data_IF_410726828556
#
_entry.id   IF_410726828556
#
_cell.length_a   1.000
_cell.length_b   1.000
_cell.length_c   1.000
_cell.angle_alpha   90.00
_cell.angle_beta   90.00
_cell.angle_gamma   90.00
#
_symmetry.space_group_name_H-M   'P 1'
#
loop_
_entity.id
_entity.type
_entity.pdbx_description
1 polymer ?
#
# COMPACT_ATOMS: atom_id res chain seq x y z
N UNK A 1 -60.46 -5.44 -13.96
CA UNK A 1 -59.59 -5.02 -14.80
C UNK A 1 -58.84 -4.45 -13.53
N UNK A 2 -57.60 -5.41 -13.26
CA UNK A 2 -56.93 -4.71 -11.95
C UNK A 2 -55.12 -5.56 -12.27
N UNK A 3 -55.34 -6.09 -13.36
CA UNK A 3 -54.21 -7.72 -13.41
C UNK A 3 -52.74 -6.46 -14.08
N UNK A 4 -52.80 -5.39 -15.29
CA UNK A 4 -52.10 -4.62 -15.97
C UNK A 4 -51.12 -3.65 -15.50
N UNK A 5 -51.63 -3.29 -14.05
CA UNK A 5 -51.12 -2.33 -13.14
C UNK A 5 -49.56 -2.76 -12.22
N UNK A 6 -50.06 -3.85 -12.11
CA UNK A 6 -48.88 -4.29 -11.34
C UNK A 6 -47.83 -4.88 -11.61
N UNK A 7 -47.83 -5.43 -12.77
CA UNK A 7 -47.06 -5.82 -14.11
C UNK A 7 -46.46 -4.82 -14.61
N UNK A 8 -46.56 -3.65 -14.73
CA UNK A 8 -45.58 -2.21 -15.00
C UNK A 8 -44.71 -2.01 -14.16
N UNK A 9 -45.13 -2.05 -12.64
CA UNK A 9 -44.04 -1.41 -11.58
C UNK A 9 -43.57 -2.49 -11.16
N UNK A 10 -43.66 -3.79 -11.42
CA UNK A 10 -42.57 -4.97 -11.10
C UNK A 10 -41.30 -4.93 -12.52
N UNK A 11 -42.03 -4.50 -13.44
CA UNK A 11 -41.09 -4.02 -14.68
C UNK A 11 -40.02 -3.06 -14.55
N UNK A 12 -40.50 -2.13 -14.05
CA UNK A 12 -39.84 -0.60 -13.11
C UNK A 12 -39.29 -0.66 -12.31
N UNK A 13 -39.44 -1.72 -10.99
CA UNK A 13 -39.00 -1.51 -9.94
C UNK A 13 -37.23 -2.68 -10.89
N UNK A 14 -37.81 -3.91 -11.42
CA UNK A 14 -36.86 -4.80 -12.17
C UNK A 14 -35.60 -4.02 -13.15
N UNK A 15 -36.25 -3.39 -13.76
CA UNK A 15 -35.06 -2.40 -14.19
C UNK A 15 -34.68 -1.02 -13.89
N UNK A 16 -34.99 -0.83 -12.69
CA UNK A 16 -34.06 0.04 -11.26
C UNK A 16 -33.31 -0.88 -11.14
N UNK A 17 -33.53 -1.91 -10.35
CA UNK A 17 -32.68 -2.64 -9.60
C UNK A 17 -31.59 -3.64 -10.58
N UNK A 18 -31.63 -3.68 -12.37
CA UNK A 18 -31.11 -4.16 -12.55
C UNK A 18 -29.85 -3.24 -13.25
N UNK A 19 -30.18 -1.83 -13.24
CA UNK A 19 -29.59 -0.56 -13.21
C UNK A 19 -28.59 -0.39 -12.56
N UNK A 20 -28.52 -1.16 -11.18
CA UNK A 20 -27.77 -1.35 -10.01
C UNK A 20 -26.79 -2.61 -10.44
N UNK A 21 -26.37 -2.34 -11.74
CA UNK A 21 -25.56 -3.78 -12.57
C UNK A 21 -24.09 -3.81 -11.94
N UNK A 22 -23.42 -4.73 -11.75
CA UNK A 22 -22.25 -5.14 -10.82
C UNK A 22 -21.29 -3.52 -11.56
N UNK A 23 -21.00 -2.65 -10.69
CA UNK A 23 -19.53 -1.87 -10.35
C UNK A 23 -18.49 -2.86 -10.28
N UNK A 24 -17.81 -3.93 -10.82
CA UNK A 24 -17.10 -4.62 -11.33
C UNK A 24 -15.75 -3.60 -10.89
N UNK A 25 -15.27 -3.81 -9.69
CA UNK A 25 -14.29 -3.13 -9.33
C UNK A 25 -13.12 -3.09 -10.21
N UNK A 26 -12.61 -2.78 -10.77
CA UNK A 26 -11.39 -2.30 -12.18
C UNK A 26 -10.01 -2.50 -11.08
N UNK A 27 -9.59 -4.26 -11.36
CA UNK A 27 -8.29 -4.53 -10.60
C UNK A 27 -7.13 -4.12 -11.06
N UNK A 28 -5.95 -3.01 -10.41
CA UNK A 28 -5.07 -2.92 -11.06
C UNK A 28 -3.67 -3.81 -9.74
N UNK A 29 -2.76 -4.25 -10.86
CA UNK A 29 -1.66 -4.20 -10.08
C UNK A 29 -0.72 -3.56 -9.32
N UNK A 30 -0.31 -4.16 -8.03
CA UNK A 30 0.24 -3.14 -6.99
C UNK A 30 2.23 -3.80 -7.53
N UNK A 31 3.02 -3.60 -7.61
CA UNK A 31 4.14 -3.94 -7.48
C UNK A 31 4.89 -3.22 -6.95
N UNK A 32 5.59 -3.99 -5.15
CA UNK A 32 6.41 -2.99 -4.16
C UNK A 32 7.89 -3.97 -4.19
N UNK A 33 8.37 -2.97 -4.00
CA UNK A 33 10.54 -3.20 -4.12
C UNK A 33 10.19 -3.00 -2.45
N UNK A 34 10.10 -3.67 -1.54
CA UNK A 34 10.81 -3.83 -0.16
C UNK A 34 11.93 -3.91 0.12
N UNK A 35 13.16 -2.90 0.90
CA UNK A 35 14.34 -2.82 1.23
C UNK A 35 14.48 -3.01 2.56
N UNK A 36 15.14 -4.45 2.89
CA UNK A 36 15.36 -4.76 4.14
C UNK A 36 16.95 -4.14 4.63
N UNK A 37 16.93 -3.24 5.41
CA UNK A 37 18.36 -2.56 5.95
C UNK A 37 19.73 -3.41 6.40
N UNK A 38 20.64 -2.58 5.94
CA UNK A 38 21.85 -3.39 6.19
C UNK A 38 22.51 -3.68 7.54
N UNK A 39 21.37 -3.09 8.50
CA UNK A 39 21.53 -2.60 9.80
C UNK A 39 21.78 -4.45 10.34
N UNK A 40 22.79 -4.92 11.27
CA UNK A 40 23.15 -6.27 12.25
C UNK A 40 21.99 -6.38 12.39
N UNK A 41 21.11 -7.53 11.96
CA UNK A 41 20.04 -7.86 12.61
C UNK A 41 18.87 -7.57 11.69
N UNK A 42 18.89 -7.10 10.97
CA UNK A 42 17.78 -6.12 10.61
C UNK A 42 16.60 -6.81 9.48
N UNK A 43 16.99 -8.39 9.62
CA UNK A 43 15.89 -9.18 9.06
C UNK A 43 15.13 -9.58 9.68
N UNK A 44 14.38 -10.24 9.31
CA UNK A 44 12.56 -11.03 9.97
C UNK A 44 12.34 -12.24 9.42
N UNK A 45 11.44 -12.62 10.43
CA UNK A 45 10.76 -13.99 10.00
C UNK A 45 9.55 -13.63 10.13
N UNK A 46 9.12 -12.62 10.50
CA UNK A 46 7.57 -12.01 10.97
C UNK A 46 6.70 -11.81 9.64
N UNK A 47 5.34 -12.22 9.97
CA UNK A 47 4.90 -11.62 8.91
C UNK A 47 4.51 -10.59 8.69
N UNK A 48 4.48 -9.90 7.49
CA UNK A 48 4.65 -8.39 7.31
C UNK A 48 3.36 -8.35 6.64
N UNK A 49 2.70 -7.29 6.67
CA UNK A 49 1.24 -7.06 5.93
C UNK A 49 1.09 -5.54 5.72
N UNK A 50 0.47 -4.75 4.67
CA UNK A 50 0.36 -3.89 4.17
C UNK A 50 -0.89 -3.37 3.67
N UNK A 51 -0.62 -1.70 3.87
CA UNK A 51 -2.04 -1.25 3.46
C UNK A 51 -2.30 -0.14 2.52
N UNK A 52 -2.27 -0.18 1.14
CA UNK A 52 -1.76 1.35 0.81
C UNK A 52 -2.93 2.14 0.42
N UNK A 53 -2.73 3.28 0.81
CA UNK A 53 -3.97 4.24 0.73
C UNK A 53 -3.54 5.42 -0.55
N UNK A 54 -4.78 6.02 -0.90
CA UNK A 54 -4.88 7.03 -1.88
C UNK A 54 -5.33 8.43 -1.66
N UNK A 55 -5.65 9.44 -1.80
CA UNK A 55 -5.91 11.21 -1.01
C UNK A 55 -6.99 11.04 -1.17
N UNK A 56 -8.00 10.04 -1.74
CA UNK A 56 -9.51 9.63 -1.89
C UNK A 56 -9.91 8.86 -0.51
N UNK A 57 -9.07 8.39 0.34
CA UNK A 57 -9.11 7.61 1.63
C UNK A 57 -9.61 6.47 1.01
N UNK A 58 -9.47 5.52 0.15
CA UNK A 58 -9.81 4.57 -0.65
C UNK A 58 -8.23 3.69 0.06
N UNK A 59 -8.40 2.12 -0.20
CA UNK A 59 -7.42 1.66 0.50
C UNK A 59 -7.37 0.10 -0.46
N UNK A 60 -5.90 -0.43 -0.75
CA UNK A 60 -5.86 -1.98 -0.69
C UNK A 60 -5.28 -2.85 0.48
N UNK A 61 -5.76 -3.61 1.16
CA UNK A 61 -4.80 -4.10 2.15
C UNK A 61 -4.39 -5.55 1.65
N UNK A 62 -2.91 -6.04 1.91
CA UNK A 62 -2.34 -6.94 1.72
C UNK A 62 -1.46 -7.58 3.41
N UNK A 63 -3.08 -8.92 3.46
CA UNK A 63 -2.59 -9.22 5.33
C UNK A 63 -1.38 -9.91 5.13
N UNK A 64 -0.92 -10.30 4.08
CA UNK A 64 0.47 -11.20 3.90
C UNK A 64 0.94 -10.76 2.78
N UNK A 65 2.03 -10.21 3.08
CA UNK A 65 2.84 -9.84 1.75
C UNK A 65 4.01 -10.29 0.99
N UNK A 66 4.01 -11.79 1.60
CA UNK A 66 4.90 -12.67 1.05
C UNK A 66 3.54 -14.07 0.19
N UNK A 67 2.70 -13.71 -0.22
CA UNK A 67 1.15 -14.29 -0.57
C UNK A 67 1.39 -13.13 -2.02
N UNK A 68 2.18 -12.66 -2.46
CA UNK A 68 2.63 -11.71 -3.56
C UNK A 68 4.09 -11.48 -3.94
N UNK A 69 4.84 -12.54 -3.45
CA UNK A 69 6.05 -12.60 -3.49
C UNK A 69 6.39 -13.12 -5.07
N UNK A 70 7.08 -12.34 -5.58
CA UNK A 70 7.59 -12.77 -6.81
C UNK A 70 9.50 -13.14 -7.21
N UNK A 71 9.87 -13.47 -5.47
CA UNK A 71 10.85 -14.34 -5.79
C UNK A 71 11.19 -15.68 -5.61
N UNK A 72 12.30 -16.48 -6.49
CA UNK A 72 12.68 -17.99 -6.43
C UNK A 72 12.18 -18.48 -5.48
N UNK A 73 11.64 -19.80 -5.87
CA UNK A 73 10.81 -21.13 -4.81
C UNK A 73 11.90 -21.22 -3.32
N UNK A 74 11.35 -21.02 -1.96
CA UNK A 74 11.83 -21.01 -0.72
C UNK A 74 13.13 -20.04 -1.24
N UNK A 75 12.88 -18.78 -1.26
CA UNK A 75 13.50 -17.70 -0.80
C UNK A 75 13.20 -17.01 0.19
N UNK A 76 14.08 -16.94 1.19
CA UNK A 76 13.75 -16.00 2.75
C UNK A 76 13.47 -14.88 2.21
N UNK A 77 12.34 -14.29 2.31
CA UNK A 77 12.15 -13.18 2.63
C UNK A 77 12.69 -12.41 3.78
N UNK A 78 12.40 -10.23 3.49
CA UNK A 78 13.13 -9.32 4.62
C UNK A 78 14.33 -9.73 5.27
N UNK A 79 14.97 -10.63 4.45
CA UNK A 79 16.44 -10.22 5.11
C UNK A 79 17.53 -9.27 4.72
N UNK A 80 18.17 -9.49 6.01
CA UNK A 80 19.33 -8.53 6.14
C UNK A 80 20.17 -8.30 4.73
N UNK A 81 19.82 -6.43 3.93
CA UNK A 81 20.14 -5.77 3.25
C UNK A 81 19.93 -6.62 1.51
N UNK A 82 19.03 -7.23 2.07
CA UNK A 82 18.06 -7.66 0.49
C UNK A 82 17.02 -6.73 0.17
N UNK A 83 16.52 -6.88 -1.49
CA UNK A 83 15.28 -6.13 -1.84
C UNK A 83 14.32 -7.19 -2.46
N UNK A 84 13.19 -7.02 -1.53
CA UNK A 84 11.95 -8.01 -1.85
C UNK A 84 11.66 -7.35 -2.92
N UNK A 85 10.93 -8.39 -3.66
CA UNK A 85 9.97 -8.10 -4.78
C UNK A 85 8.13 -8.65 -4.89
N UNK A 86 7.51 -7.67 -4.62
CA UNK A 86 6.13 -8.60 -4.43
C UNK A 86 4.85 -7.91 -5.65
N UNK A 87 4.41 -8.61 -6.13
CA UNK A 87 3.47 -8.06 -6.98
C UNK A 87 1.92 -9.36 -7.32
N UNK A 88 0.59 -8.07 -6.97
CA UNK A 88 -0.73 -8.58 -6.93
C UNK A 88 -1.46 -8.23 -7.11
N UNK A 89 -2.77 -8.50 -7.52
CA UNK A 89 -3.95 -7.73 -8.17
C UNK A 89 -4.92 -7.03 -6.86
N UNK A 90 -5.52 -5.60 -6.91
CA UNK A 90 -6.19 -5.10 -5.65
C UNK A 90 -7.48 -4.42 -6.34
N UNK A 91 -8.03 -4.26 -5.93
CA UNK A 91 -9.16 -2.90 -6.66
C UNK A 91 -8.40 -1.73 -6.91
N UNK A 92 -8.47 -1.26 -7.96
CA UNK A 92 -7.60 0.33 -8.42
C UNK A 92 -8.06 1.16 -7.29
N UNK A 93 -7.27 2.30 -7.09
CA UNK A 93 -7.45 3.35 -6.32
C UNK A 93 -7.54 4.70 -7.18
N UNK A 94 -8.70 5.21 -6.91
CA UNK A 94 -8.73 6.58 -7.48
C UNK A 94 -7.72 7.59 -7.98
N UNK A 95 -6.41 7.63 -7.16
CA UNK A 95 -5.66 8.32 -7.38
C UNK A 95 -4.06 8.11 -7.00
N UNK A 96 -3.00 7.94 -7.08
CA UNK A 96 -1.47 7.69 -7.22
C UNK A 96 -1.42 6.96 -5.16
N UNK A 97 -0.91 6.09 -5.73
CA UNK A 97 -0.77 5.33 -3.55
C UNK A 97 -0.06 6.56 -3.30
N UNK A 98 -0.41 7.08 -2.06
CA UNK A 98 0.20 8.20 -1.38
C UNK A 98 0.67 8.02 0.43
N UNK A 99 -0.45 7.24 0.80
CA UNK A 99 0.10 6.54 2.22
C UNK A 99 0.31 5.08 1.93
N UNK A 100 1.43 4.53 3.35
CA UNK A 100 1.54 2.95 2.89
C UNK A 100 1.20 3.21 4.82
N UNK A 101 0.59 2.06 5.15
CA UNK A 101 1.01 1.30 6.65
C UNK A 101 1.42 -0.10 6.50
N UNK A 102 2.62 0.06 7.44
CA UNK A 102 3.33 -1.31 7.56
C UNK A 102 3.74 -1.84 8.45
N UNK A 103 2.92 -3.11 8.51
CA UNK A 103 3.15 -3.85 9.89
C UNK A 103 3.86 -4.75 9.91
N UNK A 104 4.50 -5.69 11.33
CA UNK A 104 4.80 -6.82 11.31
C UNK A 104 3.96 -7.14 12.79
N UNK A 105 4.00 -8.80 12.39
CA UNK A 105 2.81 -9.61 13.54
C UNK A 105 3.99 -9.49 14.91
N UNK A 106 5.31 -9.58 14.66
CA UNK A 106 6.23 -9.74 15.77
C UNK A 106 6.45 -11.09 16.24
N UNK A 107 6.08 -12.00 15.34
CA UNK A 107 6.14 -13.58 15.52
C UNK A 107 7.50 -13.92 15.04
N UNK A 108 8.32 -14.84 15.10
CA UNK A 108 9.41 -15.86 14.92
C UNK A 108 10.82 -15.50 15.93
N UNK A 109 11.71 -16.02 15.55
CA UNK A 109 13.12 -16.11 16.21
C UNK A 109 13.19 -14.86 16.26
N UNK A 110 13.27 -13.99 14.73
CA UNK A 110 13.68 -12.99 14.29
C UNK A 110 12.91 -11.88 14.25
N UNK A 111 12.11 -11.31 15.37
CA UNK A 111 11.02 -10.58 15.34
C UNK A 111 11.06 -9.18 14.73
N UNK A 112 12.22 -8.66 15.48
CA UNK A 112 12.55 -7.09 14.61
C UNK A 112 12.80 -7.22 13.70
N UNK A 113 12.39 -6.09 12.58
CA UNK A 113 12.62 -5.62 11.59
C UNK A 113 13.54 -4.67 11.03
N UNK A 114 14.16 -4.28 10.48
CA UNK A 114 14.29 -2.91 9.92
C UNK A 114 14.10 -2.45 8.17
N UNK A 115 13.54 -1.78 8.10
CA UNK A 115 12.57 -1.57 6.45
C UNK A 115 13.32 -0.08 6.37
N UNK A 116 14.19 -0.50 5.55
CA UNK A 116 14.78 1.28 4.46
C UNK A 116 13.58 1.95 4.39
N UNK A 117 12.89 1.14 3.23
CA UNK A 117 12.12 1.77 2.15
C UNK A 117 10.67 0.73 1.46
N UNK A 118 9.98 1.15 1.11
CA UNK A 118 8.85 0.72 0.39
C UNK A 118 9.05 1.63 -0.78
N UNK A 119 8.88 0.99 -2.22
CA UNK A 119 8.81 1.45 -3.58
C UNK A 119 7.66 0.83 -3.89
N UNK A 120 6.21 1.34 -4.25
CA UNK A 120 5.48 0.93 -4.38
C UNK A 120 4.94 1.45 -6.30
N UNK A 121 4.67 0.87 -7.23
CA UNK A 121 4.37 0.60 -8.64
C UNK A 121 3.06 0.67 -8.92
N UNK A 122 1.88 1.00 -9.33
CA UNK A 122 0.26 0.81 -9.60
C UNK A 122 0.15 1.19 -11.00
N UNK A 123 -0.38 -0.33 -11.24
CA UNK A 123 -0.75 -0.11 -13.07
C UNK A 123 -2.35 -0.43 -13.28
N UNK A 124 -2.63 -0.19 -13.55
CA UNK A 124 -4.28 -0.72 -14.15
C UNK A 124 -4.71 -0.07 -15.85
N UNK A 125 -5.80 -0.76 -15.99
CA UNK A 125 -6.86 -0.78 -17.64
C UNK A 125 -6.78 1.04 -17.69
N UNK A 126 -6.82 1.85 -18.72
CA UNK A 126 -6.91 3.03 -19.11
C UNK A 126 -6.35 4.20 -17.79
N UNK A 127 -5.38 3.44 -16.57
CA UNK A 127 -5.27 4.16 -16.45
C UNK A 127 -3.39 4.68 -16.23
N UNK A 128 -3.41 5.67 -16.11
CA UNK A 128 -1.71 6.12 -16.28
C UNK A 128 -1.04 5.14 -15.04
N UNK A 129 0.08 4.53 -14.93
CA UNK A 129 1.34 4.19 -14.18
C UNK A 129 1.67 5.32 -13.11
N UNK A 130 1.44 4.88 -11.93
CA UNK A 130 2.04 5.97 -10.77
C UNK A 130 3.10 4.60 -10.62
N UNK A 131 4.22 5.76 -9.69
CA UNK A 131 5.18 5.10 -8.68
C UNK A 131 5.26 6.09 -7.57
N UNK A 132 5.49 5.36 -6.05
CA UNK A 132 5.79 6.33 -4.77
C UNK A 132 6.99 5.51 -4.25
N UNK A 133 7.63 6.26 -3.54
CA UNK A 133 8.83 5.22 -2.38
C UNK A 133 8.26 6.55 -1.51
N UNK A 134 8.10 4.99 -0.27
CA UNK A 134 8.09 5.71 0.91
C UNK A 134 9.21 5.27 1.73
N UNK A 135 10.36 6.08 2.75
CA UNK A 135 11.29 6.01 3.27
C UNK A 135 10.81 5.59 4.80
N UNK A 136 11.05 4.48 5.16
CA UNK A 136 10.40 4.17 6.61
C UNK A 136 11.50 4.37 7.81
N UNK A 137 13.24 3.98 7.10
CA UNK A 137 14.20 4.07 7.74
C UNK A 137 13.94 4.16 9.52
N UNK A 138 13.38 2.89 9.82
CA UNK A 138 13.07 2.82 10.88
C UNK A 138 13.00 0.77 11.81
N UNK A 139 13.14 0.68 12.96
CA UNK A 139 12.82 -0.59 13.37
C UNK A 139 11.42 -0.89 13.64
N UNK A 140 10.69 -1.59 13.01
CA UNK A 140 9.48 -2.60 13.11
C UNK A 140 9.46 -3.83 14.26
N UNK A 141 9.72 -3.26 15.45
CA UNK A 141 10.36 -4.38 16.53
C UNK A 141 9.79 -3.61 18.02
N UNK A 142 9.65 -4.47 18.57
CA UNK A 142 9.06 -4.41 20.38
C UNK A 142 10.50 -3.97 21.16
N UNK A 143 11.61 -4.40 20.85
CA UNK A 143 12.70 -4.74 21.52
C UNK A 143 13.57 -3.87 20.99
N UNK A 144 13.56 -2.79 19.72
CA UNK A 144 14.12 -2.04 19.23
C UNK A 144 13.78 -0.66 18.98
N UNK A 145 13.80 0.94 19.53
CA UNK A 145 13.04 2.34 19.26
C UNK A 145 12.75 2.02 17.58
N UNK A 146 11.54 2.56 17.34
CA UNK A 146 10.36 3.44 18.55
C UNK A 146 9.79 2.45 19.09
N UNK A 147 9.89 1.13 19.34
CA UNK A 147 9.34 -0.20 19.77
C UNK A 147 7.79 -0.01 19.34
N UNK A 148 7.50 0.11 18.12
CA UNK A 148 6.25 0.05 17.25
C UNK A 148 6.59 -1.17 16.43
N UNK A 149 5.71 -2.34 16.45
CA UNK A 149 5.41 -3.10 14.82
C UNK A 149 4.64 -2.95 13.91
N UNK A 150 4.16 -1.07 13.88
CA UNK A 150 3.14 -0.71 12.73
C UNK A 150 3.69 0.59 12.70
N UNK A 151 4.31 0.97 11.47
CA UNK A 151 4.45 2.54 10.83
C UNK A 151 3.26 2.81 10.07
N UNK A 152 2.76 4.70 10.19
CA UNK A 152 2.21 4.76 8.81
C UNK A 152 3.25 6.15 7.86
N UNK A 153 3.09 6.18 6.88
CA UNK A 153 3.63 7.48 6.32
C UNK A 153 2.28 7.82 5.26
N UNK A 154 2.28 9.04 5.46
CA UNK A 154 1.05 9.75 4.76
C UNK A 154 1.58 10.87 4.46
N UNK A 155 1.56 11.34 2.61
CA UNK A 155 1.84 12.29 1.82
C UNK A 155 0.72 12.24 1.18
N UNK A 156 -0.38 12.33 1.33
CA UNK A 156 -1.85 12.67 0.45
C UNK A 156 -1.59 14.18 0.23
N UNK A 157 -1.58 15.00 1.51
CA UNK A 157 -1.88 16.42 1.89
C UNK A 157 -0.53 17.07 0.72
N UNK A 158 0.19 16.53 0.28
CA UNK A 158 1.04 16.99 -0.72
C UNK A 158 0.79 16.98 -2.19
N UNK A 159 -0.41 15.41 -2.36
CA UNK A 159 -1.17 15.47 -3.67
C UNK A 159 -2.38 16.58 -3.73
N UNK A 160 -3.09 17.63 -2.37
CA UNK A 160 -4.09 17.90 -2.99
C UNK A 160 -3.78 19.49 -2.47
N UNK A 161 -2.23 19.76 -2.12
CA UNK A 161 -2.31 21.17 -2.16
C UNK A 161 -1.98 22.32 -3.59
N UNK A 162 -2.49 21.13 -4.47
CA UNK A 162 -2.31 22.37 -5.50
C UNK A 162 -1.18 23.05 -6.38
N UNK A 163 -0.14 22.76 -5.29
CA UNK A 163 1.51 22.36 -5.87
C UNK A 163 1.90 21.32 -6.79
N UNK A 164 1.35 21.68 -8.42
CA UNK A 164 2.36 20.63 -9.29
C UNK A 164 3.86 20.50 -8.83
N UNK A 165 4.38 19.23 -8.95
CA UNK A 165 5.30 18.52 -8.28
C UNK A 165 6.48 19.41 -7.94
N UNK A 166 5.91 19.36 -6.23
CA UNK A 166 7.19 20.69 -5.59
C UNK A 166 7.61 19.56 -4.51
N UNK A 167 9.04 19.88 -4.56
CA UNK A 167 10.56 19.90 -4.39
C UNK A 167 10.82 18.04 -4.55
N UNK A 168 10.28 17.46 -4.14
CA UNK A 168 10.30 15.77 -4.36
C UNK A 168 9.82 14.93 -4.76
N UNK A 169 9.74 15.46 -6.17
CA UNK A 169 9.13 14.47 -7.15
C UNK A 169 10.77 14.23 -8.07
N UNK A 170 11.46 13.05 -7.85
CA UNK A 170 12.42 12.49 -9.30
C UNK A 170 11.68 12.04 -9.93
N UNK A 171 11.62 12.89 -11.30
CA UNK A 171 11.28 12.14 -12.43
C UNK A 171 9.35 11.62 -12.27
N UNK A 172 9.08 11.90 -11.93
CA UNK A 172 7.24 11.55 -11.88
C UNK A 172 7.16 10.68 -10.74
N UNK A 173 8.31 10.09 -9.75
CA UNK A 173 7.79 9.21 -8.62
C UNK A 173 7.85 10.25 -7.42
N UNK A 174 6.45 10.04 -6.64
CA UNK A 174 6.07 10.48 -5.25
C UNK A 174 7.37 10.00 -4.10
N UNK A 175 7.25 10.74 -3.05
CA UNK A 175 8.71 10.61 -2.07
C UNK A 175 8.27 10.98 -1.14
N UNK A 176 7.25 10.31 -0.20
CA UNK A 176 6.58 10.00 1.47
C UNK A 176 8.27 9.72 2.46
N UNK A 177 8.48 10.04 3.49
CA UNK A 177 9.51 10.13 4.21
C UNK A 177 9.17 10.66 5.53
N UNK A 178 9.15 9.59 6.12
CA UNK A 178 8.59 9.90 7.98
C UNK A 178 9.25 11.05 8.54
N UNK A 179 8.26 12.38 8.90
CA UNK A 179 8.67 13.50 9.60
C UNK A 179 10.08 13.04 10.01
N UNK A 180 11.40 13.51 9.80
CA UNK A 180 12.25 13.52 10.49
C UNK A 180 11.87 14.94 11.70
N UNK A 181 11.95 14.23 12.93
CA UNK A 181 11.44 15.63 14.35
C UNK A 181 12.90 16.16 13.83
N UNK A 182 12.75 17.72 13.81
CA UNK A 182 14.07 18.24 13.69
C UNK A 182 14.44 18.13 15.17
N UNK A 183 15.55 17.33 14.87
CA UNK A 183 16.31 17.62 16.04
C UNK A 183 17.11 18.67 16.04
N UNK A 184 16.69 19.92 16.72
CA UNK A 184 16.79 21.10 17.58
C UNK A 184 18.34 20.98 17.65
N UNK A 185 19.36 21.31 17.28
CA UNK A 185 20.86 21.81 17.86
C UNK A 185 20.85 22.52 18.74
N UNK A 186 21.07 22.07 20.23
CA UNK A 186 21.40 22.75 21.28
C UNK A 186 22.96 22.78 21.52
#
# INVERSE_FOLDING_TARGET
MASSSLCFSIIFIALFFSAMADKSSEKCVYTLYVKTGSILKGGTDSKISVKLGDSRGQSVEISDLESWGLMKQGHDYFERDNIDIFSGRGVCLESPVCRLNLTSDGSGSHHGWYCDYVEVTSAGPHRACSQTAFYVDQWLATDAPPFQLTTTLDGCDDWLSGHGPSRHMNRGKLVVSGSRKSVASE
#
